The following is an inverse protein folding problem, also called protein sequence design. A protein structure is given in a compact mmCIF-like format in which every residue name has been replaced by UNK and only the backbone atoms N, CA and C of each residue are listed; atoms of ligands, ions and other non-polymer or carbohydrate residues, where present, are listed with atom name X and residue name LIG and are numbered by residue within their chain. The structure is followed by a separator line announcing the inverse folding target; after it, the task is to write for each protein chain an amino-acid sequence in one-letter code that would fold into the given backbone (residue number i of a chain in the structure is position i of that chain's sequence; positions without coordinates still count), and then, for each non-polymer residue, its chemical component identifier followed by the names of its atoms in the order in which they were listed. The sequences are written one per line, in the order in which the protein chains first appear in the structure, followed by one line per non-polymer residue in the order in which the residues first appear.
data_IF_065188556346
#
_entry.id   IF_065188556346
#
_cell.length_a   1.000
_cell.length_b   1.000
_cell.length_c   1.000
_cell.angle_alpha   90.00
_cell.angle_beta   90.00
_cell.angle_gamma   90.00
#
_symmetry.space_group_name_H-M   'P 1'
#
loop_
_entity.id
_entity.type
_entity.pdbx_description
1 polymer ?
#
# COMPACT_ATOMS: atom_id res chain seq x y z
N UNK A 1 -7.59 -16.63 21.52
CA UNK A 1 -6.94 -15.07 21.59
C UNK A 1 -8.46 -14.81 20.40
N UNK A 2 -8.84 -13.52 20.57
CA UNK A 2 -9.73 -12.64 19.79
C UNK A 2 -8.88 -12.14 18.53
N UNK A 3 -9.62 -12.86 17.46
CA UNK A 3 -8.86 -12.43 16.06
C UNK A 3 -9.22 -10.52 16.07
N UNK A 4 -8.05 -10.25 15.73
CA UNK A 4 -7.48 -8.65 15.85
C UNK A 4 -8.26 -7.58 14.83
N UNK A 5 -8.93 -7.99 13.85
CA UNK A 5 -9.84 -7.04 12.95
C UNK A 5 -11.51 -8.30 12.54
N UNK A 6 -11.54 -9.01 13.54
CA UNK A 6 -13.10 -9.83 13.54
C UNK A 6 -13.74 -8.92 13.21
N UNK A 7 -15.00 -9.07 12.65
CA UNK A 7 -16.16 -8.04 11.59
C UNK A 7 -15.58 -7.02 11.00
N UNK A 8 -14.12 -6.63 11.07
CA UNK A 8 -13.66 -5.61 9.93
C UNK A 8 -13.69 -5.61 9.08
N UNK A 9 -14.14 -4.35 7.80
CA UNK A 9 -14.10 -4.20 6.30
C UNK A 9 -12.67 -3.47 5.96
N UNK A 10 -11.75 -4.03 5.05
CA UNK A 10 -10.80 -3.70 4.77
C UNK A 10 -11.12 -3.68 3.14
N UNK A 11 -10.60 -2.50 2.05
CA UNK A 11 -10.18 -2.08 0.77
C UNK A 11 -8.99 -2.17 1.03
N UNK A 12 -7.94 -3.01 -0.17
CA UNK A 12 -7.14 -3.23 -0.25
C UNK A 12 -6.63 -3.30 -1.96
N UNK A 13 -5.83 -2.27 -2.58
CA UNK A 13 -5.54 -1.60 -3.54
C UNK A 13 -3.82 -2.28 -3.94
N UNK A 14 -4.05 -2.78 -5.10
CA UNK A 14 -2.38 -3.34 -5.21
C UNK A 14 -2.38 -4.99 -4.90
N UNK A 15 -4.22 -5.24 -4.26
CA UNK A 15 -4.31 -6.41 -3.54
C UNK A 15 -4.07 -7.86 -4.48
N UNK A 16 -3.46 -7.59 -5.76
CA UNK A 16 -3.26 -9.04 -6.48
C UNK A 16 -2.03 -9.80 -6.33
N UNK A 17 -1.07 -9.17 -5.63
CA UNK A 17 0.41 -9.09 -5.55
C UNK A 17 1.26 -8.43 -4.77
N UNK A 18 2.15 -9.53 -4.03
CA UNK A 18 3.13 -8.88 -3.02
C UNK A 18 2.61 -8.31 -1.89
N UNK A 19 3.04 -7.06 -1.46
CA UNK A 19 2.16 -6.66 0.06
C UNK A 19 1.04 -6.54 -0.34
N UNK A 20 0.13 -6.06 -1.23
CA UNK A 20 -1.29 -6.27 -1.17
C UNK A 20 -1.52 -7.29 -0.88
N UNK A 21 -1.21 -8.53 -1.85
CA UNK A 21 -1.83 -9.96 -1.63
C UNK A 21 -1.46 -10.62 -0.17
N UNK A 22 -0.32 -10.13 0.29
CA UNK A 22 0.34 -11.06 1.85
C UNK A 22 -0.60 -9.92 2.93
N UNK A 23 -1.27 -8.83 2.90
CA UNK A 23 -1.94 -8.13 3.53
C UNK A 23 -3.35 -8.57 3.69
N UNK A 24 -3.90 -8.65 2.33
CA UNK A 24 -5.68 -9.40 2.11
C UNK A 24 -5.66 -10.65 2.86
N UNK A 25 -4.34 -11.20 2.57
CA UNK A 25 -4.81 -12.80 3.38
C UNK A 25 -4.05 -12.37 4.95
N UNK A 26 -3.76 -11.41 5.52
CA UNK A 26 -3.06 -11.19 6.35
C UNK A 26 -4.64 -10.98 7.51
N UNK A 27 -4.95 -10.05 6.53
CA UNK A 27 -6.14 -9.28 7.72
C UNK A 27 -7.68 -10.47 7.53
N UNK A 28 -7.59 -11.27 6.49
CA UNK A 28 -8.57 -12.08 6.34
C UNK A 28 -8.08 -13.67 7.72
N UNK A 29 -6.78 -13.76 7.97
CA UNK A 29 -6.93 -14.70 9.29
C UNK A 29 -7.04 -13.98 10.21
N UNK A 30 -7.08 -12.76 10.36
CA UNK A 30 -7.19 -11.84 11.87
C UNK A 30 -8.68 -11.30 11.97
N UNK A 31 -9.54 -11.77 11.01
CA UNK A 31 -11.05 -11.75 11.09
C UNK A 31 -11.83 -11.01 10.02
N UNK A 32 -10.92 -10.18 9.35
CA UNK A 32 -11.45 -8.92 8.09
C UNK A 32 -12.03 -9.72 7.42
N UNK A 33 -13.31 -9.07 6.51
CA UNK A 33 -13.49 -8.87 5.58
C UNK A 33 -12.76 -8.32 4.65
N UNK A 34 -12.78 -8.66 2.85
CA UNK A 34 -11.37 -7.91 1.77
C UNK A 34 -11.87 -7.47 0.74
N UNK A 35 -12.14 -5.76 0.92
CA UNK A 35 -12.20 -6.38 -0.88
C UNK A 35 -10.59 -6.13 -1.59
N UNK A 36 -10.37 -6.61 -2.08
CA UNK A 36 -9.28 -7.06 -3.17
C UNK A 36 -9.38 -6.39 -4.46
N UNK A 37 -8.87 -5.04 -4.58
CA UNK A 37 -8.71 -3.99 -5.60
C UNK A 37 -7.27 -4.12 -6.52
N UNK A 38 -7.26 -4.36 -7.74
CA UNK A 38 -5.91 -4.34 -8.46
C UNK A 38 -6.58 -4.46 -10.04
N UNK A 39 -5.56 -3.82 -10.62
CA UNK A 39 -5.46 -3.62 -12.21
C UNK A 39 -5.60 -4.54 -12.92
N UNK A 40 -4.99 -6.12 -12.33
CA UNK A 40 -5.12 -7.18 -12.58
C UNK A 40 -6.44 -8.34 -12.37
N UNK A 41 -7.72 -8.34 -12.92
CA UNK A 41 -8.38 -8.37 -12.62
C UNK A 41 -8.29 -10.05 -12.34
N UNK A 42 -8.32 -10.93 -12.63
CA UNK A 42 -8.06 -12.59 -12.69
C UNK A 42 -7.46 -12.94 -11.06
N UNK A 43 -6.07 -12.00 -11.14
CA UNK A 43 -5.06 -12.08 -9.98
C UNK A 43 -6.03 -11.46 -8.81
N UNK A 44 -6.50 -10.80 -8.98
CA UNK A 44 -7.43 -10.18 -7.55
C UNK A 44 -8.08 -11.32 -7.18
N UNK A 45 -9.45 -11.71 -8.02
CA UNK A 45 -10.16 -12.77 -7.70
C UNK A 45 -9.40 -13.90 -7.36
N UNK A 46 -8.33 -14.44 -7.80
CA UNK A 46 -7.71 -15.41 -7.31
C UNK A 46 -7.13 -14.84 -5.48
N UNK A 47 -6.99 -13.81 -5.03
CA UNK A 47 -6.19 -13.51 -3.70
C UNK A 47 -7.82 -13.34 -3.16
N UNK A 48 -8.70 -13.06 -3.69
CA UNK A 48 -10.33 -13.28 -2.79
C UNK A 48 -10.94 -14.21 -2.82
N UNK A 49 -10.59 -15.21 -3.34
CA UNK A 49 -11.11 -16.48 -3.13
C UNK A 49 -10.07 -17.49 -2.35
N UNK A 50 -8.99 -16.93 -1.92
CA UNK A 50 -8.17 -17.27 -1.10
C UNK A 50 -8.77 -16.80 0.56
N UNK A 51 -9.00 -15.26 0.35
CA UNK A 51 -9.57 -14.79 1.44
C UNK A 51 -10.98 -15.48 2.27
N UNK A 52 -11.90 -16.58 1.06
CA UNK A 52 -12.89 -16.83 1.07
C UNK A 52 -13.08 -17.96 1.66
N UNK A 53 -11.78 -18.65 1.42
CA UNK A 53 -11.47 -19.61 1.77
C UNK A 53 -10.74 -19.90 3.77
N UNK A 54 -10.11 -18.57 4.21
CA UNK A 54 -10.60 -18.30 5.00
C UNK A 54 -11.68 -18.39 6.08
N UNK A 55 -12.77 -18.71 5.19
CA UNK A 55 -13.74 -17.99 6.41
C UNK A 55 -14.67 -16.62 5.72
N UNK A 56 -13.75 -15.83 5.23
CA UNK A 56 -14.01 -14.71 5.49
C UNK A 56 -14.84 -14.03 3.83
N UNK A 57 -15.75 -13.29 4.24
CA UNK A 57 -16.22 -12.39 2.74
C UNK A 57 -14.89 -11.83 1.91
N UNK A 58 -15.26 -12.19 0.95
CA UNK A 58 -13.98 -11.43 -0.37
C UNK A 58 -14.60 -10.85 -1.69
N UNK A 59 -14.49 -9.88 -1.44
CA UNK A 59 -14.76 -9.26 -3.31
C UNK A 59 -13.39 -8.69 -3.66
N UNK A 60 -13.67 -9.13 -5.95
CA UNK A 60 -12.27 -8.97 -6.22
C UNK A 60 -13.11 -7.54 -7.25
N UNK A 61 -12.08 -6.79 -7.13
CA UNK A 61 -12.74 -5.34 -8.13
C UNK A 61 -11.43 -5.12 -8.84
N UNK A 62 -11.87 -4.80 -9.89
CA UNK A 62 -10.49 -4.46 -11.37
C UNK A 62 -10.70 -2.89 -10.81
N UNK A 63 -9.54 -2.17 -10.98
CA UNK A 63 -9.01 -0.31 -11.27
C UNK A 63 -7.94 -0.49 -11.32
N UNK A 64 -8.08 0.78 -12.28
CA UNK A 64 -6.90 1.57 -12.23
C UNK A 64 -6.89 2.75 -10.99
N UNK A 65 -6.32 3.24 -9.85
CA UNK A 65 -5.87 3.82 -8.94
C UNK A 65 -5.93 5.32 -9.66
N UNK A 66 -5.18 5.84 -10.68
CA UNK A 66 -4.54 6.79 -11.38
C UNK A 66 -6.00 7.35 -12.26
N UNK A 67 -7.43 6.48 -12.24
CA UNK A 67 -8.46 6.94 -12.95
C UNK A 67 -9.21 7.52 -11.64
N UNK A 68 -9.86 9.07 -11.69
CA UNK A 68 -10.87 8.80 -10.46
C UNK A 68 -12.40 8.55 -10.38
N UNK A 69 -13.03 8.15 -11.66
CA UNK A 69 -14.33 7.55 -11.74
C UNK A 69 -13.76 6.13 -11.08
N UNK A 70 -13.16 5.17 -11.56
CA UNK A 70 -13.12 4.12 -11.32
C UNK A 70 -13.02 4.17 -10.01
N UNK A 71 -11.81 4.58 -9.02
CA UNK A 71 -11.38 4.70 -8.00
C UNK A 71 -12.70 5.18 -7.15
N UNK A 72 -13.75 5.91 -7.56
CA UNK A 72 -15.08 6.63 -6.92
C UNK A 72 -15.95 5.16 -6.74
N UNK A 73 -16.10 4.56 -7.94
CA UNK A 73 -16.85 3.42 -8.31
C UNK A 73 -16.89 1.75 -7.66
N UNK A 74 -15.55 1.94 -7.37
CA UNK A 74 -14.96 0.81 -6.44
C UNK A 74 -14.76 1.53 -4.65
N UNK A 75 -14.73 2.31 -4.20
CA UNK A 75 -14.94 2.45 -2.92
C UNK A 75 -16.73 2.33 -2.68
N UNK A 76 -17.65 2.81 -3.82
CA UNK A 76 -19.18 2.65 -3.22
C UNK A 76 -19.43 1.38 -3.67
N UNK A 77 -19.03 0.45 -4.45
CA UNK A 77 -18.91 -0.93 -4.49
C UNK A 77 -18.55 -1.93 -3.32
N UNK A 78 -16.83 -1.65 -2.92
CA UNK A 78 -16.82 -1.86 -1.83
C UNK A 78 -17.69 -1.52 -0.50
N UNK A 79 -17.70 -0.38 0.18
CA UNK A 79 -18.91 0.12 0.82
C UNK A 79 -20.28 -0.79 0.91
N UNK A 80 -21.11 -0.77 -0.25
CA UNK A 80 -22.53 -1.76 -0.59
C UNK A 80 -22.11 -3.11 0.15
N UNK A 81 -21.20 -3.83 -0.81
CA UNK A 81 -21.01 -5.10 -0.85
C UNK A 81 -20.46 -5.51 0.67
N UNK A 82 -19.41 -4.84 1.20
CA UNK A 82 -19.00 -4.90 2.76
C UNK A 82 -19.61 -4.47 3.76
N UNK A 83 -20.43 -3.64 3.28
CA UNK A 83 -21.33 -2.91 4.59
C UNK A 83 -20.93 -2.23 4.92
N UNK A 84 -19.92 -1.37 4.46
CA UNK A 84 -19.03 -0.13 4.95
C UNK A 84 -17.41 -0.62 4.81
N UNK A 85 -16.42 0.49 4.94
CA UNK A 85 -15.49 0.38 5.06
C UNK A 85 -14.76 1.26 6.51
N UNK A 86 -13.74 -0.20 7.01
CA UNK A 86 -13.50 0.27 8.28
C UNK A 86 -11.25 0.53 7.94
N UNK A 87 -10.90 -0.26 7.35
CA UNK A 87 -9.75 0.08 7.04
C UNK A 87 -9.63 -0.17 5.54
N UNK A 88 -8.38 1.24 5.11
CA UNK A 88 -7.97 0.95 3.46
C UNK A 88 -6.42 0.80 3.71
N UNK A 89 -6.21 -0.49 2.95
CA UNK A 89 -4.60 -0.49 2.44
C UNK A 89 -4.07 0.23 0.98
N UNK A 90 -3.86 1.71 0.46
CA UNK A 90 -3.46 1.68 -0.33
C UNK A 90 -1.63 1.37 -0.86
N UNK A 91 -1.88 -0.06 -1.16
CA UNK A 91 -0.73 -0.50 -2.03
C UNK A 91 -0.09 -0.50 -3.48
N UNK A 92 -1.24 -0.18 -3.78
CA UNK A 92 -1.22 -0.08 -5.68
C UNK A 92 0.58 0.51 -5.74
N UNK A 93 1.32 0.17 -6.64
CA UNK A 93 1.99 1.29 -6.96
C UNK A 93 2.98 0.45 -7.84
N UNK A 94 4.41 1.59 -8.35
CA UNK A 94 5.30 1.11 -9.75
C UNK A 94 6.18 1.48 -9.03
N UNK A 95 7.49 1.02 -9.86
CA UNK A 95 8.40 1.74 -10.15
C UNK A 95 9.16 1.47 -11.21
N UNK A 96 10.10 2.68 -11.73
CA UNK A 96 10.78 2.86 -13.09
C UNK A 96 10.77 1.37 -14.20
N UNK A 97 11.40 0.34 -13.21
CA UNK A 97 11.95 -0.76 -13.64
C UNK A 97 10.21 -1.82 -13.96
N UNK A 98 9.17 -0.97 -13.58
CA UNK A 98 7.98 -2.17 -14.10
C UNK A 98 7.07 -1.07 -14.81
N UNK A 99 7.87 -0.19 -15.93
CA UNK A 99 6.99 0.54 -16.68
C UNK A 99 7.45 -0.12 -17.97
N UNK A 100 6.80 -0.79 -18.83
CA UNK A 100 6.88 -1.37 -20.29
C UNK A 100 7.49 -2.71 -20.20
N UNK A 101 7.79 -2.91 -21.59
CA UNK A 101 8.32 -4.43 -21.88
C UNK A 101 9.60 -4.16 -22.09
N UNK A 102 10.61 -4.74 -21.01
CA UNK A 102 11.57 -4.11 -21.27
C UNK A 102 12.41 -4.20 -19.58
N UNK A 103 14.01 -3.92 -19.28
CA UNK A 103 14.42 -3.28 -18.85
C UNK A 103 14.19 -1.92 -18.95
N UNK A 104 13.89 -1.08 -18.41
CA UNK A 104 14.06 0.34 -17.79
C UNK A 104 15.24 1.06 -17.23
N UNK A 105 16.24 1.49 -18.25
CA UNK A 105 17.43 1.90 -16.93
C UNK A 105 16.67 2.80 -16.37
N UNK A 106 17.74 3.26 -15.07
CA UNK A 106 17.08 4.61 -14.13
C UNK A 106 17.76 5.78 -15.02
N UNK A 107 17.08 6.93 -15.31
CA UNK A 107 17.20 7.69 -15.78
C UNK A 107 17.36 9.25 -14.62
N UNK A 108 18.45 9.89 -14.85
CA UNK A 108 18.51 11.00 -13.83
C UNK A 108 17.19 11.92 -14.12
N UNK A 109 16.71 13.06 -12.89
CA UNK A 109 16.10 13.82 -13.45
C UNK A 109 16.43 14.85 -14.72
N UNK A 110 17.12 15.39 -15.00
CA UNK A 110 17.76 15.96 -16.21
C UNK A 110 17.30 15.22 -17.31
N UNK A 111 17.02 13.82 -17.09
CA UNK A 111 17.26 13.13 -18.56
C UNK A 111 15.92 12.42 -18.85
N UNK A 112 14.93 12.22 -17.24
CA UNK A 112 13.46 11.68 -17.34
C UNK A 112 12.22 12.59 -18.13
N UNK A 113 11.78 11.49 -19.10
CA UNK A 113 10.84 12.50 -19.81
C UNK A 113 9.35 12.70 -18.92
N UNK A 114 8.65 14.11 -18.93
CA UNK A 114 7.64 14.08 -18.38
C UNK A 114 6.61 13.22 -18.34
N UNK A 115 5.86 12.49 -19.11
CA UNK A 115 5.53 11.41 -19.62
C UNK A 115 5.48 10.44 -18.40
N UNK A 116 6.80 9.50 -18.12
CA UNK A 116 7.37 8.83 -17.36
C UNK A 116 7.13 9.51 -15.93
N UNK A 117 7.56 10.39 -15.98
CA UNK A 117 7.45 11.24 -14.54
C UNK A 117 5.85 11.36 -14.13
N UNK A 118 4.86 11.72 -14.97
CA UNK A 118 3.79 11.65 -14.34
C UNK A 118 2.88 10.74 -14.82
N UNK A 119 3.09 9.22 -15.11
CA UNK A 119 3.10 7.93 -14.82
C UNK A 119 3.10 7.91 -13.71
N UNK A 120 4.44 7.48 -12.90
CA UNK A 120 5.02 7.22 -11.70
C UNK A 120 3.91 7.71 -10.79
N UNK A 121 3.82 9.09 -11.05
CA UNK A 121 3.13 9.98 -9.69
C UNK A 121 1.78 9.85 -9.86
N UNK A 122 0.91 9.71 -10.91
CA UNK A 122 -0.27 9.44 -11.17
C UNK A 122 -0.65 8.15 -10.58
N UNK A 123 0.15 6.96 -10.25
CA UNK A 123 -0.16 5.84 -9.68
C UNK A 123 0.38 5.54 -8.29
N UNK A 124 1.55 6.19 -7.86
CA UNK A 124 1.94 6.05 -6.72
C UNK A 124 1.43 7.03 -5.55
N UNK A 125 1.05 8.63 -6.21
CA UNK A 125 0.73 9.50 -5.26
C UNK A 125 -1.11 10.24 -5.54
N UNK A 126 -1.01 9.88 -6.46
CA UNK A 126 -2.30 10.47 -7.09
C UNK A 126 -3.72 9.91 -6.66
N UNK A 127 -2.79 8.48 -7.11
CA UNK A 127 -3.75 6.88 -6.89
C UNK A 127 -3.54 6.93 -5.75
N UNK A 128 -3.15 7.19 -4.53
CA UNK A 128 -3.43 7.14 -3.05
C UNK A 128 -3.95 8.17 -2.63
N UNK A 129 -3.86 9.20 -3.00
CA UNK A 129 -4.80 10.52 -2.45
C UNK A 129 -6.12 9.80 -3.06
N UNK A 130 -6.19 9.78 -4.47
CA UNK A 130 -7.52 9.27 -4.80
C UNK A 130 -8.63 8.35 -3.79
N UNK A 131 -7.36 7.41 -3.96
CA UNK A 131 -8.54 5.94 -2.57
C UNK A 131 -8.12 6.54 -0.99
N UNK A 132 -7.45 7.10 -0.66
CA UNK A 132 -7.66 7.59 0.63
C UNK A 132 -8.58 8.46 1.20
N UNK A 133 -8.69 9.45 -0.01
CA UNK A 133 -9.99 10.94 0.30
C UNK A 133 -11.12 9.91 -0.19
N UNK A 134 -11.58 9.37 -1.53
CA UNK A 134 -12.56 8.63 -1.51
C UNK A 134 -13.46 7.64 0.16
N UNK A 135 -12.36 6.89 0.48
CA UNK A 135 -12.52 6.04 1.26
C UNK A 135 -12.83 7.23 2.62
N UNK A 136 -11.82 7.89 2.81
CA UNK A 136 -12.17 9.06 3.95
C UNK A 136 -13.32 9.41 4.24
N UNK A 137 -14.06 9.89 2.68
CA UNK A 137 -15.76 10.42 2.85
C UNK A 137 -16.46 9.24 2.98
N UNK A 138 -16.48 8.21 2.82
CA UNK A 138 -17.10 7.00 3.46
C UNK A 138 -16.91 6.54 4.94
N UNK A 139 -16.22 6.75 5.23
CA UNK A 139 -15.09 6.34 6.71
C UNK A 139 -16.23 7.84 7.32
N UNK A 140 -16.07 8.93 7.34
CA UNK A 140 -16.70 10.32 8.00
C UNK A 140 -18.39 10.03 7.81
N UNK A 141 -18.74 9.23 6.59
CA UNK A 141 -20.71 9.29 6.07
C UNK A 141 -20.98 7.92 7.49
N UNK A 142 -19.73 7.25 8.00
CA UNK A 142 -20.18 6.04 8.74
C UNK A 142 -20.50 6.65 9.90
N UNK A 143 -19.35 7.12 10.60
CA UNK A 143 -19.45 7.89 11.96
C UNK A 143 -18.74 7.01 12.99
N UNK A 144 -18.06 6.12 12.11
CA UNK A 144 -17.51 5.02 13.39
C UNK A 144 -15.99 5.01 13.15
N UNK A 145 -15.32 6.26 12.79
CA UNK A 145 -13.96 5.87 12.64
C UNK A 145 -13.43 5.35 11.44
N UNK A 146 -12.15 5.11 11.49
CA UNK A 146 -11.46 4.27 10.49
C UNK A 146 -9.66 4.17 10.42
N UNK A 147 -9.31 3.05 9.67
CA UNK A 147 -7.57 3.44 9.73
C UNK A 147 -7.45 3.36 7.73
N UNK A 148 -6.64 4.70 7.92
CA UNK A 148 -6.11 4.74 6.73
C UNK A 148 -4.65 4.41 6.72
N UNK A 149 -4.24 3.59 5.79
CA UNK A 149 -3.07 3.00 5.84
C UNK A 149 -2.17 3.20 4.17
N UNK A 150 -0.70 3.80 3.85
CA UNK A 150 -0.66 3.90 2.94
C UNK A 150 0.65 3.38 2.90
N UNK A 151 1.03 2.50 1.58
CA UNK A 151 2.89 1.71 1.27
C UNK A 151 3.53 3.17 0.51
N UNK A 152 4.36 3.65 1.74
CA UNK A 152 5.40 4.82 1.32
C UNK A 152 6.90 3.48 0.81
N UNK A 153 7.95 4.11 1.70
CA UNK A 153 9.22 3.57 0.84
C UNK A 153 10.44 4.06 2.29
N UNK A 154 11.33 3.44 2.26
CA UNK A 154 12.45 3.95 2.75
C UNK A 154 13.31 5.32 1.85
N UNK A 155 12.75 5.30 0.39
CA UNK A 155 12.64 6.51 -0.80
C UNK A 155 12.39 7.35 -0.11
N UNK A 156 11.31 7.41 0.32
CA UNK A 156 11.14 8.50 0.92
C UNK A 156 11.59 9.93 2.02
N UNK A 157 12.61 9.38 2.51
CA UNK A 157 13.22 9.66 3.19
C UNK A 157 15.45 9.80 2.88
N UNK A 158 15.53 8.61 2.15
CA UNK A 158 16.72 8.53 1.55
C UNK A 158 16.40 8.61 -0.42
N UNK A 159 17.08 9.17 -0.84
CA UNK A 159 16.64 9.50 -2.08
C UNK A 159 17.69 8.20 -2.83
N UNK A 160 17.52 7.62 -3.61
CA UNK A 160 17.77 6.96 -4.45
C UNK A 160 17.97 7.11 -5.98
N UNK A 161 19.41 7.05 -6.52
CA UNK A 161 19.78 7.84 -7.69
C UNK A 161 19.23 6.86 -8.70
N UNK A 162 18.84 7.93 -9.93
CA UNK A 162 18.08 7.21 -10.93
C UNK A 162 16.54 6.92 -10.45
N UNK A 163 15.81 7.01 -9.36
CA UNK A 163 14.85 7.00 -9.41
C UNK A 163 14.35 7.96 -8.62
N UNK A 164 14.14 9.34 -8.94
CA UNK A 164 13.84 10.67 -8.34
C UNK A 164 12.41 10.82 -8.57
N UNK A 165 11.10 10.46 -9.32
CA UNK A 165 10.04 10.23 -9.76
C UNK A 165 9.79 9.11 -8.29
N UNK A 166 9.58 7.90 -8.48
CA UNK A 166 9.76 6.84 -6.89
C UNK A 166 9.45 7.85 -6.13
N UNK A 167 11.34 9.14 -5.56
CA UNK A 167 11.15 8.90 -4.44
C UNK A 167 10.53 11.01 -3.96
N UNK A 168 10.16 11.07 -4.96
CA UNK A 168 8.94 12.39 -4.95
C UNK A 168 7.97 11.38 -4.64
N UNK A 169 7.26 10.73 -5.16
CA UNK A 169 5.85 10.37 -4.81
C UNK A 169 5.97 9.37 -3.92
N UNK A 170 6.97 8.93 -3.47
CA UNK A 170 6.78 8.28 -1.91
C UNK A 170 7.44 9.22 -0.33
N UNK A 171 7.64 10.04 -0.91
CA UNK A 171 8.07 11.22 0.06
C UNK A 171 6.67 12.31 0.20
N UNK A 172 6.07 12.29 -0.86
CA UNK A 172 4.54 12.90 -0.95
C UNK A 172 3.52 11.91 -0.36
N UNK A 173 3.63 10.82 -1.05
CA UNK A 173 2.65 9.45 -0.02
C UNK A 173 2.34 9.74 1.68
N UNK A 174 3.88 10.19 2.10
CA UNK A 174 4.36 10.60 3.56
C UNK A 174 3.88 11.66 4.20
N UNK A 175 3.99 12.74 3.17
CA UNK A 175 3.47 13.61 3.50
C UNK A 175 1.36 14.00 3.64
N UNK A 176 1.13 13.37 2.54
CA UNK A 176 -0.04 13.36 2.72
C UNK A 176 -0.66 12.13 4.03
N UNK A 177 -0.23 11.22 4.14
CA UNK A 177 -0.97 10.88 5.67
C UNK A 177 -0.59 12.19 6.59
N UNK A 178 0.22 12.31 6.80
CA UNK A 178 0.56 13.64 7.90
C UNK A 178 -0.29 14.73 7.83
N UNK A 179 -0.97 15.14 6.61
CA UNK A 179 -2.04 15.79 6.65
C UNK A 179 -3.28 15.75 6.47
N UNK A 180 -3.69 14.14 6.56
CA UNK A 180 -4.89 13.42 6.84
C UNK A 180 -4.97 12.93 8.08
N UNK A 181 -4.17 12.88 8.91
CA UNK A 181 -3.83 12.58 10.50
C UNK A 181 -4.14 13.33 10.97
N UNK A 182 -4.16 15.18 10.58
CA UNK A 182 -4.56 15.88 11.59
C UNK A 182 -5.41 16.52 11.10
N UNK A 183 -6.22 16.33 9.97
CA UNK A 183 -7.47 16.41 9.30
C UNK A 183 -8.41 15.77 9.93
N UNK A 184 -8.67 14.19 9.81
CA UNK A 184 -9.25 13.39 9.75
C UNK A 184 -9.67 13.13 11.54
N UNK A 185 -8.54 13.33 12.35
CA UNK A 185 -8.24 13.27 13.72
C UNK A 185 -9.54 13.15 14.62
N UNK A 186 -10.33 13.83 14.42
CA UNK A 186 -11.74 14.37 14.48
C UNK A 186 -12.78 13.79 14.69
N UNK A 187 -12.73 12.75 12.97
CA UNK A 187 -13.42 11.91 13.15
C UNK A 187 -12.61 10.53 13.51
N UNK A 188 -11.95 10.30 14.63
CA UNK A 188 -11.80 8.98 14.91
C UNK A 188 -10.72 8.25 13.95
N UNK A 189 -10.02 8.58 12.67
CA UNK A 189 -9.75 7.94 11.42
C UNK A 189 -7.70 8.88 11.97
N UNK A 190 -7.30 7.46 12.22
CA UNK A 190 -5.91 7.14 11.95
C UNK A 190 -5.65 7.08 10.55
N UNK A 191 -4.54 8.02 9.84
CA UNK A 191 -3.48 7.92 8.44
C UNK A 191 -2.71 7.80 8.98
N UNK A 192 -1.41 6.59 8.34
CA UNK A 192 -0.73 6.22 8.74
C UNK A 192 0.40 6.25 7.22
N UNK A 193 1.55 5.95 7.24
CA UNK A 193 2.13 5.15 6.19
C UNK A 193 3.19 3.98 6.63
N UNK A 194 3.46 3.22 5.94
CA UNK A 194 4.26 2.33 5.78
C UNK A 194 5.58 2.39 5.04
N UNK A 195 6.98 2.31 5.02
CA UNK A 195 8.40 2.42 4.32
C UNK A 195 8.79 1.27 4.84
N UNK A 196 8.77 0.20 3.62
CA UNK A 196 9.22 -1.21 3.44
C UNK A 196 10.78 -0.66 3.24
N UNK A 197 11.55 -1.90 3.73
CA UNK A 197 13.10 -1.70 3.05
C UNK A 197 12.80 -2.61 1.63
N UNK A 198 14.34 -3.36 1.35
CA UNK A 198 13.70 -4.49 0.30
C UNK A 198 13.32 -5.53 0.37
N UNK A 199 11.80 -5.77 -0.18
CA UNK A 199 10.83 -6.57 0.01
C UNK A 199 10.85 -7.68 -0.99
N UNK A 200 10.94 -9.36 -1.10
CA UNK A 200 10.87 -9.97 -2.16
C UNK A 200 9.54 -9.90 -2.46
N UNK A 201 8.98 -9.05 -3.91
CA UNK A 201 8.25 -9.42 -4.57
C UNK A 201 8.19 -9.35 -6.15
N UNK A 202 7.22 -8.95 -6.85
CA UNK A 202 7.24 -8.53 -8.58
C UNK A 202 7.85 -7.81 -8.88
N UNK A 203 7.38 -6.49 -7.81
CA UNK A 203 8.63 -5.00 -8.21
C UNK A 203 9.75 -5.46 -8.15
N UNK A 204 10.38 -6.44 -7.55
CA UNK A 204 11.78 -6.56 -7.36
C UNK A 204 12.80 -7.90 -7.44
N UNK A 205 11.97 -8.71 -8.02
CA UNK A 205 12.50 -9.99 -8.85
C UNK A 205 13.41 -9.69 -10.09
N UNK A 206 13.07 -8.81 -10.92
CA UNK A 206 13.98 -8.35 -12.03
C UNK A 206 15.53 -7.55 -11.51
N UNK A 207 15.20 -7.47 -10.45
CA UNK A 207 16.44 -7.00 -9.82
C UNK A 207 17.39 -8.19 -8.64
N UNK A 208 16.80 -8.83 -8.78
CA UNK A 208 17.66 -10.08 -8.07
C UNK A 208 18.64 -10.60 -9.14
N UNK A 209 20.25 -10.73 -8.29
CA UNK A 209 21.33 -10.95 -9.40
C UNK A 209 21.76 -9.74 -10.08
N UNK A 210 21.31 -8.53 -9.87
CA UNK A 210 21.75 -6.99 -9.84
C UNK A 210 22.99 -6.83 -8.56
N UNK A 211 24.36 -6.88 -9.06
CA UNK A 211 25.24 -6.29 -8.09
C UNK A 211 24.95 -5.45 -6.85
N UNK A 212 23.91 -4.20 -7.48
CA UNK A 212 23.48 -3.13 -6.79
C UNK A 212 22.39 -3.64 -5.22
N UNK A 213 21.59 -4.79 -6.12
CA UNK A 213 21.38 -5.58 -5.31
C UNK A 213 21.34 -6.74 -3.96
N UNK A 214 22.47 -6.59 -4.65
CA UNK A 214 23.10 -7.88 -3.11
C UNK A 214 23.79 -6.88 -2.61
N UNK A 215 24.55 -5.50 -2.85
CA UNK A 215 24.68 -4.25 -1.89
C UNK A 215 23.70 -3.65 -1.37
N UNK A 216 22.43 -3.66 -1.70
CA UNK A 216 21.42 -2.88 -0.65
C UNK A 216 20.99 -4.55 0.80
N UNK A 217 21.24 -5.53 -0.20
CA UNK A 217 20.85 -6.47 1.01
C UNK A 217 21.97 -6.87 1.80
N UNK A 218 23.45 -6.35 1.76
CA UNK A 218 24.46 -6.59 2.36
C UNK A 218 24.41 -5.06 3.46
N UNK A 219 24.04 -4.12 2.98
CA UNK A 219 23.67 -2.84 3.96
C UNK A 219 23.02 -3.33 5.14
N UNK A 220 21.53 -3.82 4.76
CA UNK A 220 20.51 -3.90 5.71
C UNK A 220 21.60 -4.88 7.02
N UNK A 221 20.83 -4.22 8.26
CA UNK A 221 21.40 -4.87 9.64
C UNK A 221 21.22 -6.30 9.38
N UNK A 222 20.08 -6.59 9.35
CA UNK A 222 19.37 -8.30 9.38
C UNK A 222 19.77 -9.25 8.21
N UNK A 223 21.27 -8.39 7.22
CA UNK A 223 20.98 -9.21 6.29
C UNK A 223 20.50 -10.39 5.41
N UNK A 224 19.22 -10.15 5.45
CA UNK A 224 18.37 -10.24 4.61
C UNK A 224 17.14 -9.41 3.54
N UNK A 225 16.50 -9.77 2.55
CA UNK A 225 15.52 -9.25 2.08
C UNK A 225 14.29 -9.73 3.20
N UNK A 226 13.64 -8.41 3.38
CA UNK A 226 12.36 -8.36 3.69
C UNK A 226 11.14 -9.56 2.99
N UNK A 227 10.31 -10.42 3.63
CA UNK A 227 8.76 -11.05 3.05
C UNK A 227 7.88 -9.84 2.63
N UNK A 228 6.96 -10.04 1.89
CA UNK A 228 5.44 -9.37 1.89
C UNK A 228 4.93 -9.67 3.12
N UNK A 229 5.35 -10.43 4.05
CA UNK A 229 4.30 -10.92 5.12
C UNK A 229 4.81 -9.74 6.51
N UNK A 230 6.53 -9.75 5.85
CA UNK A 230 6.82 -8.43 7.53
C UNK A 230 5.78 -7.48 7.11
N UNK A 231 5.82 -6.65 6.22
CA UNK A 231 5.45 -5.28 5.84
C UNK A 231 3.58 -5.41 6.02
N UNK A 232 3.05 -6.95 5.69
CA UNK A 232 1.44 -7.17 6.18
C UNK A 232 1.30 -7.16 7.76
N UNK A 233 2.12 -7.61 8.58
CA UNK A 233 2.50 -7.97 10.28
C UNK A 233 2.29 -6.20 10.43
N UNK A 234 2.93 -5.46 9.86
CA UNK A 234 3.08 -3.87 10.38
C UNK A 234 1.60 -3.49 9.49
N UNK A 235 1.29 -3.09 8.80
CA UNK A 235 -0.58 -3.29 8.55
C UNK A 235 -0.79 -3.43 9.29
N UNK A 236 -1.07 -4.86 9.39
CA UNK A 236 -2.28 -5.26 10.84
C UNK A 236 -2.17 -4.88 11.89
N UNK A 237 -1.03 -4.38 12.80
CA UNK A 237 -0.75 -3.38 13.99
C UNK A 237 -1.57 -2.09 13.68
N UNK A 238 -1.08 -1.36 12.43
CA UNK A 238 -1.85 -0.56 11.89
C UNK A 238 -2.84 -0.25 11.66
N UNK A 239 -4.09 -1.48 11.56
CA UNK A 239 -5.53 -1.87 11.22
C UNK A 239 -5.92 -2.13 12.54
N UNK A 240 -5.07 -2.68 13.69
CA UNK A 240 -5.57 -2.49 14.94
C UNK A 240 -6.07 -1.59 15.83
N UNK A 241 -6.87 -2.15 17.01
CA UNK A 241 -6.58 -1.61 18.21
C UNK A 241 -5.77 -1.36 18.93
N UNK A 242 -4.36 -2.10 18.57
CA UNK A 242 -3.12 -2.04 18.94
C UNK A 242 -2.31 -0.62 18.70
N UNK A 243 -2.75 -0.46 17.28
CA UNK A 243 -2.28 0.95 16.33
C UNK A 243 -2.94 2.04 16.73
N UNK A 244 -4.25 2.15 17.62
CA UNK A 244 -5.28 3.21 17.10
C UNK A 244 -4.43 4.39 18.33
N UNK A 245 -3.19 4.36 18.23
CA UNK A 245 -2.64 6.21 18.79
C UNK A 245 -1.48 6.19 18.13
N UNK A 246 -1.22 5.55 16.90
CA UNK A 246 -0.75 5.57 15.57
C UNK A 246 -1.42 7.00 14.95
N UNK A 247 -1.06 7.91 14.36
CA UNK A 247 -1.67 8.82 13.34
C UNK A 247 -0.16 9.98 12.83
N UNK A 248 0.06 9.55 11.66
CA UNK A 248 0.54 10.50 11.00
C UNK A 248 2.24 10.09 10.92
N UNK A 249 1.97 8.71 11.37
CA UNK A 249 3.50 8.21 11.46
C UNK A 249 3.89 7.24 9.96
N UNK A 250 5.01 7.30 10.17
CA UNK A 250 6.07 6.20 9.43
C UNK A 250 6.59 5.22 9.59
N UNK A 251 6.13 3.81 9.39
CA UNK A 251 6.52 2.61 10.25
C UNK A 251 7.46 1.96 9.26
N UNK A 252 9.30 1.50 9.41
CA UNK A 252 10.03 1.07 8.62
C UNK A 252 10.08 -0.59 8.84
N UNK A 253 9.50 -1.55 8.38
CA UNK A 253 9.78 -2.47 8.28
C UNK A 253 11.21 -3.14 7.09
N UNK A 254 12.64 -2.49 7.38
CA UNK A 254 13.34 -2.69 6.06
C UNK A 254 14.78 -3.19 6.97
N UNK A 255 14.61 -3.84 8.06
CA UNK A 255 15.34 -4.66 8.64
C UNK A 255 16.55 -3.99 9.14
N UNK A 256 16.65 -2.85 9.43
CA UNK A 256 17.19 -1.87 10.17
C UNK A 256 18.33 -0.44 9.56
N UNK A 257 17.61 -0.77 7.91
CA UNK A 257 18.23 0.11 7.04
C UNK A 257 18.16 1.66 7.70
N UNK A 258 17.04 1.89 8.09
CA UNK A 258 16.44 3.64 8.00
C UNK A 258 16.46 3.52 9.85
N UNK A 259 17.55 3.61 10.35
CA UNK A 259 17.58 4.04 11.59
C UNK A 259 17.25 5.67 11.83
N UNK A 260 16.48 5.90 12.80
CA UNK A 260 16.30 7.60 13.04
C UNK A 260 16.83 8.04 14.37
#
# INVERSE_FOLDING_TARGET
MSLRLDGKNALITGGASGIGRASSLRFAQEGANVCVADRQASAAEETAAQVTKLGRKAIAIQVDVSNPAQVQTMVDRAAKELGGIDIVLAAAGVSAANYGEGKVESKFLNDLPFEEWRKVLSINLDGVFLTCTAVAREMIKQGRGGRIIAISSGAAKVPLKGSGDYCVSKAGVWMLMKCMALELGRYNITANAIGPGVIDTPMTKDMQGDPRFERMINRTPLKRIGKPEDVANTALFLASEEGSFFSGSILHPDGGVMMQ
#
